data_IF_250901524357
#
_entry.id   IF_250901524357
#
_cell.length_a   1.000
_cell.length_b   1.000
_cell.length_c   1.000
_cell.angle_alpha   90.00
_cell.angle_beta   90.00
_cell.angle_gamma   90.00
#
_symmetry.space_group_name_H-M   'P 1'
#
loop_
_entity.id
_entity.type
_entity.pdbx_description
1 polymer ?
#
# COMPACT_ATOMS: atom_id res chain seq x y z
N UNK A 1 -51.08 -45.08 -26.64
CA UNK A 1 -50.71 -44.38 -27.54
C UNK A 1 -49.28 -44.11 -26.36
N UNK A 2 -48.46 -44.04 -26.33
CA UNK A 2 -47.05 -43.82 -26.15
C UNK A 2 -46.45 -42.38 -25.96
N UNK A 3 -46.71 -41.61 -24.99
CA UNK A 3 -45.68 -40.48 -24.84
C UNK A 3 -44.49 -40.25 -24.50
N UNK A 4 -43.45 -40.26 -25.66
CA UNK A 4 -42.49 -40.30 -25.37
C UNK A 4 -41.54 -39.38 -24.44
N UNK A 5 -40.67 -40.13 -23.57
CA UNK A 5 -39.99 -39.13 -22.34
C UNK A 5 -38.94 -38.32 -23.12
N UNK A 6 -38.85 -37.56 -23.99
CA UNK A 6 -38.09 -37.09 -24.72
C UNK A 6 -38.44 -35.48 -24.66
N UNK A 7 -39.48 -34.87 -23.99
CA UNK A 7 -39.59 -33.19 -23.97
C UNK A 7 -39.15 -32.95 -22.19
N UNK A 8 -38.64 -33.73 -21.34
CA UNK A 8 -38.56 -33.60 -20.49
C UNK A 8 -37.18 -33.19 -20.04
N UNK A 9 -36.57 -32.51 -21.38
CA UNK A 9 -35.29 -32.52 -20.74
C UNK A 9 -34.65 -31.08 -20.98
N UNK A 10 -35.23 -30.08 -21.17
CA UNK A 10 -35.08 -28.34 -21.09
C UNK A 10 -36.45 -28.14 -19.82
N UNK A 11 -36.37 -28.39 -18.94
CA UNK A 11 -36.88 -27.63 -17.80
C UNK A 11 -36.25 -27.61 -16.58
N UNK A 12 -35.29 -28.67 -16.90
CA UNK A 12 -34.35 -28.87 -15.73
C UNK A 12 -33.56 -27.88 -15.23
N UNK A 13 -33.50 -26.77 -15.67
CA UNK A 13 -32.80 -25.44 -15.30
C UNK A 13 -33.47 -24.61 -14.19
N UNK A 14 -34.81 -25.05 -13.36
CA UNK A 14 -35.62 -24.00 -13.17
C UNK A 14 -35.94 -24.66 -11.64
N UNK A 15 -35.05 -25.57 -11.03
CA UNK A 15 -35.34 -25.94 -9.34
C UNK A 15 -36.46 -26.71 -8.70
N UNK A 16 -37.45 -26.57 -10.13
CA UNK A 16 -38.74 -27.73 -9.90
C UNK A 16 -39.01 -28.76 -10.28
N UNK A 17 -38.84 -29.62 -8.85
CA UNK A 17 -39.00 -31.01 -9.16
C UNK A 17 -40.21 -31.52 -9.33
N UNK A 18 -40.72 -31.92 -10.34
CA UNK A 18 -41.97 -32.24 -10.13
C UNK A 18 -41.51 -33.85 -11.06
N UNK A 19 -41.36 -34.67 -9.77
CA UNK A 19 -41.22 -35.64 -10.08
C UNK A 19 -42.60 -36.91 -10.94
N UNK A 20 -42.16 -36.59 -11.81
CA UNK A 20 -43.73 -37.21 -12.74
C UNK A 20 -43.28 -38.56 -12.09
N UNK A 21 -44.69 -38.90 -11.46
CA UNK A 21 -44.83 -40.59 -10.35
C UNK A 21 -45.07 -41.16 -12.02
N UNK A 22 -43.69 -42.21 -11.91
CA UNK A 22 -43.85 -43.20 -12.92
C UNK A 22 -44.15 -44.66 -12.21
N UNK A 23 -45.45 -44.77 -12.18
CA UNK A 23 -46.27 -45.61 -11.85
C UNK A 23 -45.88 -47.22 -12.29
N UNK A 24 -45.51 -48.06 -11.46
CA UNK A 24 -44.77 -48.93 -11.88
C UNK A 24 -46.01 -50.19 -12.79
N UNK A 25 -45.95 -50.70 -13.89
CA UNK A 25 -46.43 -51.64 -14.47
C UNK A 25 -48.22 -52.50 -13.30
N UNK A 26 -47.34 -52.45 -12.18
CA UNK A 26 -48.23 -53.35 -11.17
C UNK A 26 -49.47 -51.93 -10.61
N UNK A 27 -49.13 -50.77 -10.88
CA UNK A 27 -50.08 -49.61 -9.85
C UNK A 27 -50.74 -49.32 -10.85
N UNK A 28 -50.54 -49.40 -12.30
CA UNK A 28 -51.24 -49.00 -13.45
C UNK A 28 -52.42 -49.95 -13.58
N UNK A 29 -52.48 -51.25 -13.09
CA UNK A 29 -53.71 -52.21 -12.92
C UNK A 29 -54.69 -51.73 -11.86
N UNK A 30 -54.42 -51.15 -10.78
CA UNK A 30 -55.17 -50.97 -10.05
C UNK A 30 -55.34 -49.48 -9.56
N UNK A 31 -55.27 -48.60 -10.92
CA UNK A 31 -55.66 -47.17 -11.13
C UNK A 31 -57.32 -47.94 -12.61
N UNK A 32 -57.08 -48.82 -12.59
CA UNK A 32 -58.45 -49.31 -13.59
C UNK A 32 -59.56 -49.62 -13.37
N UNK A 33 -60.08 -49.58 -12.00
CA UNK A 33 -61.17 -50.20 -11.19
C UNK A 33 -61.08 -52.20 -11.00
N UNK A 34 -62.09 -52.12 -10.47
CA UNK A 34 -62.27 -53.15 -9.43
C UNK A 34 -62.42 -54.22 -10.77
N UNK A 35 -61.45 -55.45 -10.86
CA UNK A 35 -61.81 -57.13 -11.57
C UNK A 35 -62.88 -57.65 -10.94
N UNK A 36 -64.56 -57.33 -11.40
CA UNK A 36 -65.13 -57.96 -10.97
C UNK A 36 -65.54 -57.63 -9.30
N UNK A 37 -67.03 -57.78 -9.01
CA UNK A 37 -67.43 -57.72 -8.22
C UNK A 37 -67.08 -58.06 -6.81
N UNK A 38 -66.82 -60.04 -7.16
CA UNK A 38 -66.03 -61.12 -6.53
C UNK A 38 -64.94 -60.53 -5.68
N UNK A 39 -63.92 -59.73 -6.53
CA UNK A 39 -62.58 -59.01 -6.13
C UNK A 39 -62.38 -58.28 -5.57
N UNK A 40 -63.32 -57.16 -5.11
CA UNK A 40 -63.45 -56.18 -4.86
C UNK A 40 -62.64 -55.45 -3.82
N UNK A 41 -62.71 -56.34 -2.27
CA UNK A 41 -62.37 -56.48 -1.23
C UNK A 41 -60.76 -56.52 -1.46
N UNK A 42 -60.49 -57.39 -2.61
CA UNK A 42 -58.34 -57.92 -2.50
C UNK A 42 -57.95 -56.67 -2.97
N UNK A 43 -58.40 -56.12 -4.02
CA UNK A 43 -58.51 -54.94 -4.77
C UNK A 43 -58.08 -53.70 -4.04
N UNK A 44 -59.49 -53.19 -3.53
CA UNK A 44 -59.47 -52.33 -2.58
C UNK A 44 -58.08 -52.02 -1.28
N UNK A 45 -57.78 -53.40 -1.06
CA UNK A 45 -56.64 -53.53 0.31
C UNK A 45 -55.43 -53.31 -0.81
N UNK A 46 -55.07 -53.92 -2.04
CA UNK A 46 -54.24 -53.63 -2.83
C UNK A 46 -54.23 -52.19 -2.88
N UNK A 47 -54.43 -50.89 -3.39
CA UNK A 47 -54.81 -50.15 -3.32
C UNK A 47 -54.53 -49.15 -2.23
N UNK A 48 -54.79 -49.59 -1.10
CA UNK A 48 -54.65 -48.89 -0.11
C UNK A 48 -53.32 -49.31 0.42
N UNK A 49 -52.78 -50.25 -0.09
CA UNK A 49 -51.41 -50.88 0.43
C UNK A 49 -50.28 -49.77 -0.56
N UNK A 50 -50.59 -49.91 -1.95
CA UNK A 50 -49.70 -49.31 -2.71
C UNK A 50 -49.82 -47.54 -2.24
N UNK A 51 -50.88 -46.90 -2.03
CA UNK A 51 -51.33 -45.44 -1.24
C UNK A 51 -50.38 -45.19 0.33
N UNK A 52 -50.33 -46.45 1.05
CA UNK A 52 -50.08 -46.32 2.49
C UNK A 52 -48.06 -46.28 1.37
N UNK A 53 -47.70 -47.20 1.11
CA UNK A 53 -46.29 -47.60 0.76
C UNK A 53 -46.12 -45.84 0.59
N UNK A 54 -46.40 -45.44 -0.93
CA UNK A 54 -46.08 -44.18 -1.57
C UNK A 54 -46.29 -43.05 -0.03
N UNK A 55 -47.20 -42.76 0.61
CA UNK A 55 -46.84 -41.91 1.59
C UNK A 55 -46.19 -42.11 2.05
N UNK A 56 -45.58 -43.04 3.16
CA UNK A 56 -43.91 -43.40 3.86
C UNK A 56 -43.34 -43.34 2.82
N UNK A 57 -43.06 -43.12 1.67
CA UNK A 57 -41.97 -42.84 0.77
C UNK A 57 -41.50 -41.76 0.58
N UNK A 58 -43.24 -40.76 0.21
CA UNK A 58 -42.87 -38.96 0.53
C UNK A 58 -42.48 -38.34 1.50
N UNK A 59 -43.12 -39.12 2.99
CA UNK A 59 -42.65 -38.96 4.55
C UNK A 59 -41.09 -38.63 4.68
N UNK A 60 -40.87 -40.03 3.75
CA UNK A 60 -39.06 -40.01 3.82
C UNK A 60 -38.09 -39.40 3.10
N UNK A 61 -38.89 -39.12 2.12
CA UNK A 61 -38.52 -38.10 1.24
C UNK A 61 -38.35 -36.60 2.00
N UNK A 62 -39.55 -36.13 2.12
CA UNK A 62 -39.50 -34.50 3.15
C UNK A 62 -38.63 -34.69 4.23
N UNK A 63 -38.58 -35.66 4.64
CA UNK A 63 -37.65 -35.63 6.02
C UNK A 63 -35.85 -35.88 5.51
N UNK A 64 -36.04 -35.90 4.30
CA UNK A 64 -34.52 -36.14 3.79
C UNK A 64 -34.41 -34.93 3.78
N UNK A 65 -35.20 -34.12 2.91
CA UNK A 65 -35.08 -33.26 1.99
C UNK A 65 -34.91 -31.77 3.65
N UNK A 66 -35.69 -31.70 4.48
CA UNK A 66 -35.74 -30.75 5.09
C UNK A 66 -33.98 -30.85 6.43
N UNK A 67 -33.58 -32.05 6.36
CA UNK A 67 -32.36 -32.35 6.96
C UNK A 67 -30.97 -31.82 6.17
N UNK A 68 -31.03 -31.78 4.65
CA UNK A 68 -30.31 -30.98 4.07
C UNK A 68 -30.96 -29.82 4.34
N UNK A 69 -32.28 -29.29 3.84
CA UNK A 69 -31.89 -27.64 4.05
C UNK A 69 -31.50 -26.81 5.69
N UNK A 70 -31.52 -28.00 6.34
CA UNK A 70 -31.41 -27.46 7.81
C UNK A 70 -29.97 -27.47 7.70
N UNK A 71 -29.11 -28.51 7.11
CA UNK A 71 -27.47 -28.76 7.08
C UNK A 71 -26.67 -27.44 5.95
N UNK A 72 -27.73 -27.17 5.02
CA UNK A 72 -27.21 -26.27 4.40
C UNK A 72 -27.39 -24.97 4.95
N UNK A 73 -28.67 -24.69 5.69
CA UNK A 73 -28.65 -23.85 6.19
C UNK A 73 -27.83 -23.02 7.47
N UNK A 74 -27.15 -24.20 7.87
CA UNK A 74 -25.87 -23.63 8.83
C UNK A 74 -24.97 -23.58 8.28
N UNK A 75 -24.05 -24.15 7.21
CA UNK A 75 -23.18 -23.86 6.18
C UNK A 75 -23.40 -22.42 5.74
N UNK A 76 -24.47 -21.99 5.04
CA UNK A 76 -24.28 -20.27 4.67
C UNK A 76 -24.18 -19.68 5.82
N UNK A 77 -24.90 -19.74 6.96
CA UNK A 77 -24.48 -19.15 8.31
C UNK A 77 -23.41 -18.85 8.75
N UNK A 78 -22.53 -19.85 8.73
CA UNK A 78 -21.65 -20.26 8.96
C UNK A 78 -20.40 -19.34 8.30
N UNK A 79 -20.65 -19.81 6.25
CA UNK A 79 -19.80 -18.63 5.94
C UNK A 79 -20.27 -17.55 5.54
N UNK A 80 -21.80 -16.81 6.37
CA UNK A 80 -21.89 -15.03 6.33
C UNK A 80 -20.71 -15.03 7.14
N UNK A 81 -21.30 -15.24 8.56
CA UNK A 81 -19.79 -15.39 9.55
C UNK A 81 -18.15 -15.41 9.11
N UNK A 82 -17.66 -15.90 8.67
CA UNK A 82 -16.50 -16.05 7.80
C UNK A 82 -16.56 -14.74 7.23
N UNK A 83 -17.28 -14.35 6.09
CA UNK A 83 -16.95 -13.66 5.02
C UNK A 83 -17.18 -12.14 5.62
N UNK A 84 -17.75 -11.95 6.76
CA UNK A 84 -18.42 -10.66 7.94
C UNK A 84 -16.93 -10.45 8.78
N UNK A 85 -16.00 -11.49 9.05
CA UNK A 85 -14.46 -11.50 9.61
C UNK A 85 -13.87 -10.62 9.14
N UNK A 86 -13.99 -11.53 7.74
CA UNK A 86 -12.78 -11.30 6.57
C UNK A 86 -13.20 -9.55 6.15
N UNK A 87 -14.24 -9.45 5.96
CA UNK A 87 -14.73 -7.74 5.69
C UNK A 87 -13.82 -6.82 6.56
N UNK A 88 -14.56 -6.81 7.74
CA UNK A 88 -13.60 -6.72 9.23
C UNK A 88 -12.26 -6.50 8.91
N UNK A 89 -11.59 -7.48 8.53
CA UNK A 89 -10.31 -7.62 8.47
C UNK A 89 -9.64 -7.21 7.74
N UNK A 90 -10.08 -7.22 6.51
CA UNK A 90 -9.65 -6.25 5.16
C UNK A 90 -9.79 -4.54 5.47
N UNK A 91 -11.07 -4.29 5.96
CA UNK A 91 -11.69 -2.57 6.55
C UNK A 91 -10.27 -2.54 7.11
N UNK A 92 -10.04 -2.61 8.23
CA UNK A 92 -8.73 -2.91 8.92
C UNK A 92 -7.62 -2.91 8.50
N UNK A 93 -7.01 -3.80 7.71
CA UNK A 93 -5.69 -3.75 6.87
C UNK A 93 -6.00 -2.16 6.07
N UNK A 94 -6.84 -2.11 5.24
CA UNK A 94 -7.12 -1.33 4.37
C UNK A 94 -6.56 0.07 5.20
N UNK A 95 -7.34 0.86 6.07
CA UNK A 95 -7.09 1.49 7.19
C UNK A 95 -5.31 1.96 7.36
N UNK A 96 -4.75 1.08 7.86
CA UNK A 96 -3.86 0.73 8.49
C UNK A 96 -2.69 1.38 6.77
N UNK A 97 -2.67 0.71 5.98
CA UNK A 97 -2.20 0.57 5.14
C UNK A 97 -2.26 2.08 4.59
N UNK A 98 -3.64 2.84 4.46
CA UNK A 98 -3.96 4.36 4.64
C UNK A 98 -3.15 5.29 5.38
N UNK A 99 -2.81 4.78 6.29
CA UNK A 99 -2.11 5.24 7.77
C UNK A 99 -0.79 5.50 7.09
N UNK A 100 -0.07 4.46 6.82
CA UNK A 100 1.50 4.22 6.86
C UNK A 100 1.88 5.18 5.34
N UNK A 101 0.81 4.77 4.17
CA UNK A 101 1.01 5.71 2.93
C UNK A 101 0.77 7.13 3.42
N UNK A 102 0.49 7.75 4.58
CA UNK A 102 0.34 9.04 4.89
C UNK A 102 1.24 10.33 5.30
N UNK A 103 2.07 8.47 6.22
CA UNK A 103 3.44 8.85 7.07
C UNK A 103 4.26 8.77 6.21
N UNK A 104 4.72 7.48 5.02
CA UNK A 104 5.64 7.69 3.74
C UNK A 104 5.74 9.23 3.05
N UNK A 105 4.22 9.58 2.87
CA UNK A 105 4.60 10.72 1.83
C UNK A 105 4.69 11.61 3.11
N UNK A 106 4.73 11.93 4.25
CA UNK A 106 4.93 13.35 4.89
C UNK A 106 6.53 13.08 5.27
N UNK A 107 7.04 11.99 5.37
CA UNK A 107 8.25 11.65 5.69
C UNK A 107 9.17 11.76 4.31
N UNK A 108 8.73 11.80 3.11
CA UNK A 108 8.87 12.39 2.08
C UNK A 108 9.23 13.86 1.90
N UNK A 109 8.05 14.23 2.21
CA UNK A 109 8.04 15.85 1.92
C UNK A 109 8.89 16.63 3.05
N UNK A 110 8.81 15.94 3.88
CA UNK A 110 9.91 16.48 5.32
C UNK A 110 11.61 16.58 4.81
N UNK A 111 12.30 15.50 4.27
CA UNK A 111 13.36 14.95 3.47
C UNK A 111 13.50 16.26 2.41
N UNK A 112 13.02 16.17 1.45
CA UNK A 112 12.75 16.86 0.72
C UNK A 112 12.99 18.42 0.80
N UNK A 113 12.56 19.07 2.30
CA UNK A 113 12.27 20.19 2.57
C UNK A 113 13.48 20.29 3.46
N UNK A 114 14.21 19.16 4.15
CA UNK A 114 15.19 18.96 4.69
C UNK A 114 16.70 18.82 3.65
N UNK A 115 16.83 18.52 2.69
CA UNK A 115 17.51 18.47 1.79
C UNK A 115 17.77 20.23 1.06
N UNK A 116 16.32 20.74 0.31
CA UNK A 116 15.96 21.80 0.19
C UNK A 116 16.96 23.33 1.28
N UNK A 117 16.56 22.67 2.26
CA UNK A 117 17.19 23.66 3.18
C UNK A 117 19.11 23.64 3.13
N UNK A 118 19.36 22.44 3.65
CA UNK A 118 20.50 22.06 3.62
C UNK A 118 21.31 22.40 2.34
N UNK A 119 21.09 21.78 1.26
CA UNK A 119 21.39 23.04 -0.29
C UNK A 119 21.68 24.45 -0.35
N UNK A 120 20.48 25.23 0.53
CA UNK A 120 20.40 26.96 0.46
C UNK A 120 21.28 27.27 1.67
N UNK A 121 21.50 26.36 2.33
CA UNK A 121 22.98 26.64 3.01
C UNK A 121 24.62 26.31 3.11
N UNK A 122 24.44 25.36 2.03
CA UNK A 122 25.65 24.89 1.10
C UNK A 122 25.94 25.93 0.51
N UNK A 123 25.04 26.99 -0.65
CA UNK A 123 24.87 27.84 -1.14
C UNK A 123 25.07 28.91 -0.77
N UNK A 124 24.88 29.83 0.64
CA UNK A 124 25.18 30.34 1.32
C UNK A 124 26.51 30.83 1.99
N UNK A 125 27.18 29.23 2.44
CA UNK A 125 28.66 29.33 2.76
C UNK A 125 29.25 29.16 2.00
N UNK A 126 28.97 29.07 0.79
CA UNK A 126 29.76 28.57 -0.32
C UNK A 126 29.86 30.38 -0.90
N UNK A 127 28.86 31.41 -1.00
CA UNK A 127 29.29 32.73 -1.69
C UNK A 127 29.96 33.13 -0.62
N UNK A 128 29.65 33.10 0.55
CA UNK A 128 30.64 33.49 1.98
C UNK A 128 31.76 33.49 1.49
N UNK A 129 32.42 32.25 1.26
CA UNK A 129 34.11 31.82 1.33
C UNK A 129 34.33 32.25 0.00
N UNK A 130 33.48 32.68 -1.19
CA UNK A 130 34.16 33.45 -2.35
C UNK A 130 34.41 34.50 -2.18
N UNK A 131 33.19 35.47 -1.34
CA UNK A 131 33.49 36.72 -0.93
C UNK A 131 34.39 37.25 -0.03
N UNK A 132 34.74 36.06 1.36
CA UNK A 132 36.70 36.17 1.66
C UNK A 132 37.73 35.76 1.08
N UNK A 133 37.59 34.81 -0.02
CA UNK A 133 38.84 34.91 -0.71
C UNK A 133 38.56 36.25 -2.09
N UNK A 134 38.50 36.68 -2.23
CA UNK A 134 38.08 38.24 -2.70
C UNK A 134 38.80 39.34 -2.04
N UNK A 135 37.84 39.35 -0.85
CA UNK A 135 38.54 40.21 0.32
C UNK A 135 39.79 39.98 0.68
N UNK A 136 40.62 38.55 1.08
CA UNK A 136 42.06 38.26 1.48
C UNK A 136 42.70 38.51 0.35
N UNK A 137 42.39 38.58 -1.02
CA UNK A 137 42.78 38.30 -2.22
C UNK A 137 43.30 40.31 -2.29
N UNK A 138 42.20 40.66 -1.85
CA UNK A 138 42.29 42.26 -2.31
C UNK A 138 43.44 42.89 -1.07
N UNK A 139 43.52 42.31 0.13
CA UNK A 139 44.05 42.99 1.29
C UNK A 139 45.54 42.14 0.99
N UNK A 140 45.72 41.11 0.56
CA UNK A 140 47.27 41.07 0.22
C UNK A 140 47.74 42.01 -0.67
N UNK A 141 47.07 42.47 -1.83
CA UNK A 141 47.45 43.13 -2.45
C UNK A 141 47.59 44.43 -2.65
N UNK A 142 46.88 45.07 -1.35
CA UNK A 142 47.05 45.91 -0.61
C UNK A 142 48.38 46.55 0.18
N UNK A 143 48.87 44.99 0.87
CA UNK A 143 49.56 44.28 2.20
C UNK A 143 50.84 44.73 0.96
N UNK A 144 51.12 44.09 0.22
CA UNK A 144 52.16 44.46 -1.25
C UNK A 144 52.83 45.36 -1.76
N UNK A 145 51.76 46.18 -2.06
CA UNK A 145 51.32 48.00 -1.91
C UNK A 145 52.06 48.27 -0.85
N UNK A 146 51.68 48.53 0.07
CA UNK A 146 52.49 49.25 1.10
C UNK A 146 53.60 48.70 1.54
N UNK A 147 53.89 47.23 1.24
CA UNK A 147 55.09 46.69 1.21
C UNK A 147 56.12 47.64 0.50
N UNK A 148 55.71 47.70 -1.05
CA UNK A 148 56.72 47.90 -2.04
C UNK A 148 56.70 49.38 -1.74
N UNK A 149 55.91 50.07 -1.04
CA UNK A 149 56.51 51.82 -0.28
C UNK A 149 57.63 52.02 -0.26
N UNK A 150 58.00 53.59 -0.55
CA UNK A 150 59.98 54.05 -0.74
C UNK A 150 59.58 54.45 0.21
N UNK A 151 60.68 54.89 1.39
CA UNK A 151 60.65 55.80 2.43
C UNK A 151 61.74 56.74 2.49
N UNK A 152 62.23 57.56 2.05
CA UNK A 152 63.82 58.68 2.67
C UNK A 152 64.28 58.53 3.66
N UNK A 153 65.59 57.96 3.57
CA UNK A 153 66.19 57.81 4.90
C UNK A 153 66.82 59.26 5.28
N UNK A 154 66.44 60.01 6.28
CA UNK A 154 67.07 61.32 6.38
C UNK A 154 68.60 61.78 6.65
N UNK A 155 69.31 60.49 7.05
CA UNK A 155 70.89 60.80 7.31
C UNK A 155 71.72 60.14 6.22
N UNK A 156 71.05 59.44 5.30
CA UNK A 156 71.77 59.18 3.84
C UNK A 156 70.99 59.40 2.79
N UNK A 157 69.98 59.91 2.31
CA UNK A 157 69.41 60.10 1.51
C UNK A 157 68.70 58.46 0.54
N UNK A 158 68.87 57.80 1.18
CA UNK A 158 68.33 56.19 0.34
C UNK A 158 67.26 56.08 0.59
N UNK A 159 66.57 55.66 -0.49
CA UNK A 159 65.36 54.94 -0.30
C UNK A 159 64.75 53.76 0.17
N UNK A 160 64.07 53.12 1.01
CA UNK A 160 64.17 52.29 1.81
C UNK A 160 62.65 51.79 1.73
N UNK A 161 62.32 50.68 0.96
CA UNK A 161 61.31 49.57 0.93
C UNK A 161 60.46 49.35 2.29
N UNK A 162 59.29 49.79 2.57
CA UNK A 162 58.08 49.81 3.65
C UNK A 162 58.20 48.31 4.21
N UNK A 163 57.72 47.51 3.35
CA UNK A 163 58.19 45.99 3.75
C UNK A 163 59.73 45.62 4.54
N UNK A 164 60.81 45.69 4.14
CA UNK A 164 61.87 45.66 4.38
C UNK A 164 62.17 46.24 6.08
N UNK A 165 61.07 47.28 5.61
CA UNK A 165 61.45 48.29 7.31
C UNK A 165 60.79 47.76 8.61
N UNK A 166 59.74 47.04 7.87
CA UNK A 166 58.73 46.40 8.54
C UNK A 166 58.81 44.94 9.34
N UNK A 167 59.45 44.18 8.38
CA UNK A 167 60.10 42.87 8.79
C UNK A 167 60.94 42.83 9.24
N UNK A 168 61.03 41.78 10.41
CA UNK A 168 62.65 41.63 11.25
C UNK A 168 63.20 40.40 10.45
N UNK A 169 64.89 41.02 10.58
CA UNK A 169 65.49 42.17 11.79
C UNK A 169 65.47 43.37 11.23
N UNK A 170 64.82 43.95 10.28
CA UNK A 170 65.08 45.27 9.88
C UNK A 170 64.54 46.64 11.34
N UNK A 171 63.26 45.76 11.98
CA UNK A 171 62.92 46.69 12.77
C UNK A 171 62.93 48.03 12.70
N UNK A 172 62.34 48.84 11.59
CA UNK A 172 62.11 50.36 11.41
C UNK A 172 63.83 50.86 11.03
N UNK A 173 64.88 49.85 10.72
CA UNK A 173 66.20 50.89 10.55
C UNK A 173 66.80 51.00 8.77
N UNK A 174 67.45 51.95 8.49
CA UNK A 174 67.73 52.16 6.78
C UNK A 174 68.85 50.81 6.99
N UNK A 175 68.51 50.30 5.66
CA UNK A 175 69.36 49.08 4.88
C UNK A 175 70.60 49.13 4.57
N UNK A 176 71.34 51.08 4.44
CA UNK A 176 72.16 50.75 3.83
C UNK A 176 73.14 51.45 5.21
N UNK A 177 72.89 52.76 6.18
CA UNK A 177 73.39 53.34 6.85
C UNK A 177 72.70 53.15 8.68
N UNK A 178 72.03 51.60 8.29
CA UNK A 178 71.36 50.90 9.77
C UNK A 178 71.02 52.51 10.95
N UNK A 179 70.72 53.17 10.56
CA UNK A 179 69.99 54.79 11.35
C UNK A 179 68.67 54.29 11.27
N UNK A 180 67.62 54.36 12.52
CA UNK A 180 66.06 54.86 12.92
C UNK A 180 66.41 55.23 11.74
N UNK A 181 65.04 55.05 10.72
CA UNK A 181 64.25 55.60 9.89
C UNK A 181 62.52 55.72 10.73
N UNK A 182 61.91 54.79 11.17
CA UNK A 182 60.97 54.52 11.82
C UNK A 182 60.90 55.01 13.13
N UNK A 183 60.33 55.68 13.70
CA UNK A 183 60.66 55.90 15.29
C UNK A 183 59.35 55.44 15.86
N UNK A 184 59.31 54.05 16.81
CA UNK A 184 58.21 53.04 17.19
C UNK A 184 58.15 53.88 18.45
N UNK A 185 56.89 54.46 18.55
CA UNK A 185 55.53 55.56 19.42
C UNK A 185 55.88 54.02 20.30
#
# INVERSE_FOLDING_TARGET
MAVSAQESSGMRQHGFFVDVVSLAHGEVSLASGPPRPEALESWELAVRKVYEQHMCRLEKQVVTADNKALETGLLVQDYCGQIQRQEEEKSELTSQVAVGQRELQSLREDMEATRKNYDGQLGMLTEHICTLSLHLSEKDASLAALQAHKVLCGRCGMWNAMGKLLAQPGNGTCQTCKEKVLSTG
#
